data_IF_940537696908
#
_entry.id   IF_940537696908
#
_cell.length_a   1.000
_cell.length_b   1.000
_cell.length_c   1.000
_cell.angle_alpha   90.00
_cell.angle_beta   90.00
_cell.angle_gamma   90.00
#
_symmetry.space_group_name_H-M   'P 1'
#
loop_
_entity.id
_entity.type
_entity.pdbx_description
1 polymer ?
#
# COMPACT_ATOMS: atom_id res chain seq x y z
N UNK A 1 13.49 -13.05 -6.24
CA UNK A 1 13.20 -11.52 -5.52
C UNK A 1 14.54 -11.25 -4.22
N UNK A 2 13.98 -12.14 -2.91
CA UNK A 2 15.22 -11.38 -1.96
C UNK A 2 16.81 -11.25 -2.10
N UNK A 3 16.78 -12.74 -3.17
CA UNK A 3 18.53 -13.16 -3.46
C UNK A 3 19.21 -12.20 -4.26
N UNK A 4 17.70 -11.75 -5.09
CA UNK A 4 18.73 -10.78 -6.25
C UNK A 4 18.51 -9.07 -5.76
N UNK A 5 18.08 -9.03 -4.64
CA UNK A 5 18.17 -7.82 -3.81
C UNK A 5 19.71 -7.84 -2.77
N UNK A 6 19.93 -9.15 -2.67
CA UNK A 6 20.93 -9.60 -1.44
C UNK A 6 22.14 -8.90 -2.62
N UNK A 7 22.23 -9.78 -3.56
CA UNK A 7 23.78 -10.22 -4.68
C UNK A 7 23.70 -8.03 -5.32
N UNK A 8 22.77 -7.35 -5.34
CA UNK A 8 22.86 -6.11 -5.86
C UNK A 8 23.10 -5.36 -4.65
N UNK A 9 22.96 -5.17 -2.86
CA UNK A 9 23.24 -4.63 -2.53
C UNK A 9 24.96 -4.98 -2.14
N UNK A 10 25.35 -5.88 -2.12
CA UNK A 10 26.80 -7.08 -2.35
C UNK A 10 27.14 -6.46 -3.38
N UNK A 11 26.98 -5.63 -4.71
CA UNK A 11 27.52 -4.94 -5.54
C UNK A 11 27.87 -3.26 -5.28
N UNK A 12 26.65 -2.83 -4.66
CA UNK A 12 26.37 -1.70 -3.98
C UNK A 12 27.78 -1.95 -3.36
N UNK A 13 27.55 -2.13 -2.34
CA UNK A 13 28.56 -1.90 -1.10
C UNK A 13 29.93 -2.48 -1.37
N UNK A 14 30.44 -3.30 -2.36
CA UNK A 14 31.37 -3.77 -2.94
C UNK A 14 31.60 -2.48 -3.69
N UNK A 15 31.39 -1.29 -3.90
CA UNK A 15 32.05 -0.17 -5.06
C UNK A 15 31.91 1.25 -3.94
N UNK A 16 31.90 0.53 -2.87
CA UNK A 16 31.33 2.11 -1.68
C UNK A 16 32.92 1.85 -1.42
N UNK A 17 33.30 3.35 -1.04
CA UNK A 17 35.06 3.39 -0.41
C UNK A 17 35.00 3.98 1.04
N UNK A 18 33.68 3.66 2.04
CA UNK A 18 33.50 4.33 3.17
C UNK A 18 33.30 5.97 2.75
N UNK A 19 32.66 6.07 1.82
CA UNK A 19 31.74 7.70 1.61
C UNK A 19 31.02 8.05 2.69
N UNK A 20 31.32 9.03 3.79
CA UNK A 20 30.19 9.59 4.37
C UNK A 20 28.78 9.55 3.72
N UNK A 21 27.32 9.00 4.86
CA UNK A 21 26.08 8.94 4.35
C UNK A 21 26.05 7.92 2.87
N UNK A 22 26.65 7.06 2.89
CA UNK A 22 26.57 5.90 2.15
C UNK A 22 25.35 5.00 2.31
N UNK A 23 24.77 5.16 3.41
CA UNK A 23 23.22 4.53 4.12
C UNK A 23 22.46 4.31 3.03
N UNK A 24 22.19 2.64 3.49
CA UNK A 24 20.82 2.08 2.50
C UNK A 24 19.64 1.84 3.21
N UNK A 25 18.71 1.95 2.84
CA UNK A 25 17.53 1.69 3.54
C UNK A 25 16.48 0.89 2.42
N UNK A 26 15.74 -0.44 3.21
CA UNK A 26 14.89 -1.42 2.63
C UNK A 26 13.64 -0.81 3.32
N UNK A 27 12.42 -0.07 3.22
CA UNK A 27 11.11 -0.09 2.92
C UNK A 27 10.38 -1.80 2.78
N UNK A 28 9.82 -2.23 4.10
CA UNK A 28 8.88 -3.39 3.70
C UNK A 28 7.67 -3.19 4.87
N UNK A 29 6.64 -3.41 3.95
CA UNK A 29 5.16 -3.47 4.31
C UNK A 29 4.85 -4.43 5.31
N UNK A 30 4.89 -4.26 6.69
CA UNK A 30 3.97 -5.45 7.22
C UNK A 30 3.43 -6.61 7.06
N UNK A 31 2.77 -6.08 5.83
CA UNK A 31 1.68 -7.50 5.33
C UNK A 31 2.06 -8.25 3.97
N UNK A 32 3.57 -7.76 3.60
CA UNK A 32 4.50 -7.88 1.97
C UNK A 32 4.50 -9.91 2.32
N UNK A 33 4.55 -9.79 3.59
CA UNK A 33 4.79 -11.89 3.23
C UNK A 33 4.52 -12.19 4.56
N UNK A 34 3.51 -12.94 4.85
CA UNK A 34 3.39 -13.84 6.34
C UNK A 34 4.75 -14.72 6.76
N UNK A 35 5.61 -14.70 5.73
CA UNK A 35 6.92 -15.55 6.38
C UNK A 35 8.12 -14.69 6.57
N UNK A 36 8.19 -13.63 5.53
CA UNK A 36 9.47 -12.82 5.49
C UNK A 36 9.39 -11.20 6.17
N UNK A 37 9.49 -11.45 7.58
CA UNK A 37 9.47 -10.42 8.06
C UNK A 37 10.36 -9.24 8.45
N UNK A 38 10.51 -8.69 8.35
CA UNK A 38 11.97 -7.21 8.24
C UNK A 38 12.79 -7.59 8.96
N UNK A 39 12.45 -8.63 10.55
CA UNK A 39 13.31 -8.76 11.06
C UNK A 39 14.25 -10.39 10.75
N UNK A 40 13.32 -10.82 9.55
CA UNK A 40 14.10 -12.54 8.89
C UNK A 40 15.19 -11.86 7.55
N UNK A 41 14.05 -10.79 7.35
CA UNK A 41 14.47 -10.39 5.71
C UNK A 41 16.40 -9.63 6.09
N UNK A 42 16.69 -8.81 7.41
CA UNK A 42 17.60 -7.90 7.86
C UNK A 42 18.71 -9.32 8.17
N UNK A 43 18.19 -10.14 9.09
CA UNK A 43 19.51 -11.65 9.41
C UNK A 43 19.58 -12.01 8.31
N UNK A 44 18.48 -12.43 7.20
CA UNK A 44 19.04 -13.12 6.34
C UNK A 44 19.82 -12.29 5.52
N UNK A 45 19.56 -10.75 5.27
CA UNK A 45 20.99 -9.84 4.79
C UNK A 45 22.05 -9.73 5.30
N UNK A 46 22.42 -9.99 6.87
CA UNK A 46 23.28 -9.83 7.37
C UNK A 46 24.11 -11.04 7.37
N UNK A 47 23.25 -12.17 7.16
CA UNK A 47 24.09 -13.49 7.19
C UNK A 47 25.13 -13.44 5.67
N UNK A 48 24.54 -12.99 4.45
CA UNK A 48 24.85 -13.14 2.97
C UNK A 48 25.78 -11.58 2.84
N UNK A 49 25.83 -10.99 3.72
CA UNK A 49 26.82 -9.99 3.95
C UNK A 49 28.15 -10.25 3.86
N UNK A 50 28.43 -11.30 4.60
CA UNK A 50 30.28 -12.03 5.28
C UNK A 50 30.58 -11.41 5.84
N UNK A 51 30.18 -10.28 6.65
CA UNK A 51 30.98 -9.44 7.21
C UNK A 51 31.69 -7.95 6.56
N UNK A 52 30.85 -8.23 5.55
CA UNK A 52 30.87 -6.56 4.04
C UNK A 52 30.75 -5.74 4.66
N UNK A 53 29.22 -5.12 5.46
CA UNK A 53 28.11 -4.84 5.72
C UNK A 53 26.97 -5.10 6.76
N UNK A 54 26.71 -4.01 7.79
CA UNK A 54 25.83 -4.35 8.62
C UNK A 54 24.39 -4.22 7.88
N UNK A 55 23.61 -5.07 7.86
CA UNK A 55 21.66 -4.75 8.01
C UNK A 55 21.39 -5.01 9.25
N UNK A 56 20.34 -3.55 10.09
CA UNK A 56 19.56 -3.50 11.02
C UNK A 56 17.78 -3.45 10.73
N UNK A 57 17.37 -4.24 11.52
CA UNK A 57 15.91 -3.69 11.39
C UNK A 57 15.44 -2.89 11.97
N UNK A 58 14.75 -1.89 12.01
CA UNK A 58 13.87 -1.05 12.35
C UNK A 58 12.26 -0.86 12.24
N UNK A 59 11.41 -1.46 13.48
CA UNK A 59 9.89 -1.51 13.78
C UNK A 59 9.74 -0.36 14.04
N UNK A 60 9.19 0.82 13.06
CA UNK A 60 8.45 2.23 13.99
C UNK A 60 6.75 2.13 14.87
N UNK A 61 6.92 1.36 14.51
CA UNK A 61 5.30 0.50 15.58
C UNK A 61 4.44 1.79 14.95
N UNK A 62 3.71 2.27 15.93
CA UNK A 62 2.63 3.06 16.64
C UNK A 62 2.89 4.44 16.25
N UNK A 63 4.28 4.98 16.60
CA UNK A 63 4.72 6.29 15.98
C UNK A 63 4.46 6.47 14.30
N UNK A 64 4.39 5.79 13.70
CA UNK A 64 3.73 6.00 12.10
C UNK A 64 2.33 6.52 12.37
N UNK A 65 2.00 6.63 13.47
CA UNK A 65 0.24 7.37 13.39
C UNK A 65 0.01 8.62 13.55
N UNK A 66 1.61 9.34 13.81
CA UNK A 66 2.04 11.13 13.81
C UNK A 66 2.04 11.03 15.74
N UNK A 67 2.46 12.17 15.88
CA UNK A 67 1.87 13.14 17.24
C UNK A 67 1.00 14.19 16.76
N UNK A 68 1.35 14.99 16.14
CA UNK A 68 0.41 16.41 16.07
C UNK A 68 0.33 16.07 14.59
N UNK A 69 -1.20 16.50 13.85
CA UNK A 69 -1.14 16.30 12.73
C UNK A 69 -0.46 17.37 11.84
N UNK A 70 0.22 17.21 10.78
CA UNK A 70 0.53 18.31 9.92
C UNK A 70 -0.29 19.45 9.28
N UNK A 71 0.39 20.44 9.01
CA UNK A 71 -1.30 21.97 8.86
C UNK A 71 -1.51 21.34 7.09
N UNK A 72 -1.10 20.25 6.51
CA UNK A 72 -2.03 19.37 5.66
C UNK A 72 -2.88 19.18 5.67
N UNK A 73 -2.72 18.07 6.40
CA UNK A 73 -3.84 17.06 7.20
C UNK A 73 -4.89 18.05 8.35
N UNK A 74 -4.50 18.90 8.92
CA UNK A 74 -5.33 19.87 10.11
C UNK A 74 -6.56 20.63 8.26
N UNK A 75 -5.68 21.42 7.64
CA UNK A 75 -6.51 21.55 6.50
C UNK A 75 -7.30 21.67 5.99
N UNK A 76 -6.76 20.09 5.53
CA UNK A 76 -7.72 18.87 4.65
C UNK A 76 -8.66 18.68 5.34
N UNK A 77 -8.99 18.69 7.30
CA UNK A 77 -10.05 17.92 7.62
C UNK A 77 -10.69 18.79 7.75
N UNK A 78 -10.30 20.16 7.83
CA UNK A 78 -11.66 21.56 8.18
C UNK A 78 -11.88 21.53 6.71
N UNK A 79 -11.70 21.40 5.74
CA UNK A 79 -12.45 21.01 4.31
C UNK A 79 -13.15 20.22 3.72
N UNK A 80 -12.68 18.75 4.72
CA UNK A 80 -13.84 17.76 4.40
C UNK A 80 -15.06 18.04 5.16
N UNK A 81 -14.96 18.37 6.36
CA UNK A 81 -16.06 18.26 7.25
C UNK A 81 -16.77 19.20 7.24
N UNK A 82 -16.58 20.51 6.34
CA UNK A 82 -17.29 21.61 5.91
C UNK A 82 -18.23 21.05 4.72
N UNK A 83 -17.17 20.52 3.83
CA UNK A 83 -17.89 19.70 2.69
C UNK A 83 -19.36 18.49 2.87
N UNK A 84 -19.38 17.57 4.10
CA UNK A 84 -19.75 16.78 4.66
C UNK A 84 -20.56 17.37 5.33
N UNK A 85 -20.34 19.07 6.54
CA UNK A 85 -21.72 19.37 6.76
C UNK A 85 -22.45 19.67 5.48
N UNK A 86 -22.11 20.94 4.34
CA UNK A 86 -22.94 20.71 3.68
C UNK A 86 -23.55 20.12 2.37
N UNK A 87 -23.01 18.95 2.31
CA UNK A 87 -23.81 17.65 2.16
C UNK A 87 -24.78 17.43 2.37
N UNK A 88 -24.47 16.95 4.11
CA UNK A 88 -26.02 17.19 4.87
C UNK A 88 -26.85 17.77 5.43
N UNK A 89 -26.83 19.09 5.40
CA UNK A 89 -27.66 20.06 4.97
C UNK A 89 -28.26 20.08 3.68
N UNK A 90 -27.95 19.30 2.61
CA UNK A 90 -28.57 19.10 1.52
C UNK A 90 -29.61 18.32 1.20
N UNK A 91 -29.57 17.38 2.66
CA UNK A 91 -30.71 16.58 2.29
C UNK A 91 -31.38 16.38 3.81
N UNK A 92 -31.57 17.92 4.40
CA UNK A 92 -32.16 18.39 5.81
C UNK A 92 -33.73 18.61 5.15
N UNK A 93 -34.81 19.14 6.05
CA UNK A 93 -35.65 18.75 6.37
C UNK A 93 -36.24 20.41 5.23
N UNK A 94 -37.01 19.52 4.21
CA UNK A 94 -37.55 20.81 2.83
C UNK A 94 -39.08 20.34 2.62
N UNK A 95 -39.65 20.94 2.45
CA UNK A 95 -41.64 20.98 2.21
C UNK A 95 -41.59 20.27 1.71
N UNK A 96 -40.97 20.05 0.49
CA UNK A 96 -40.79 18.79 -0.75
C UNK A 96 -40.02 17.33 -0.81
N UNK A 97 -39.49 17.29 0.52
CA UNK A 97 -39.06 16.20 0.57
C UNK A 97 -39.12 15.26 1.83
N UNK A 98 -39.74 13.75 1.18
CA UNK A 98 -40.29 12.77 2.12
C UNK A 98 -38.86 12.23 2.59
N UNK A 99 -39.25 11.47 3.68
CA UNK A 99 -37.81 10.74 4.23
C UNK A 99 -37.92 9.85 3.57
N UNK A 100 -38.78 9.09 2.61
CA UNK A 100 -38.67 7.44 1.91
C UNK A 100 -37.72 8.37 0.59
N UNK A 101 -38.00 9.74 0.21
CA UNK A 101 -37.12 9.89 -1.36
C UNK A 101 -35.78 10.23 -0.68
N UNK A 102 -35.29 10.74 0.36
CA UNK A 102 -34.00 11.14 0.98
C UNK A 102 -33.40 9.54 1.20
N UNK A 103 -34.02 8.06 1.59
CA UNK A 103 -33.21 7.36 2.35
C UNK A 103 -33.28 6.37 0.65
N UNK A 104 -34.07 6.41 -0.51
CA UNK A 104 -33.95 6.07 -1.82
C UNK A 104 -32.72 6.77 -2.71
N UNK A 105 -32.14 8.08 -2.31
CA UNK A 105 -31.06 8.44 -2.96
C UNK A 105 -30.12 7.92 -2.78
N UNK A 106 -28.92 7.33 -3.31
CA UNK A 106 -27.76 6.87 -3.47
C UNK A 106 -27.03 7.86 -2.60
N UNK A 107 -26.91 8.99 -2.91
CA UNK A 107 -25.83 10.59 -2.22
C UNK A 107 -26.36 10.53 -0.91
N UNK A 108 -27.16 10.32 -0.20
CA UNK A 108 -27.92 9.87 1.38
C UNK A 108 -26.67 9.42 2.05
N UNK A 109 -26.67 8.22 1.64
CA UNK A 109 -24.77 7.63 1.90
C UNK A 109 -24.02 7.12 1.44
N UNK A 110 -23.15 8.54 1.20
CA UNK A 110 -22.13 8.73 0.58
C UNK A 110 -20.55 8.78 1.32
N UNK A 111 -19.51 8.55 0.36
CA UNK A 111 -18.53 8.62 1.10
C UNK A 111 -17.47 9.54 0.87
N UNK A 112 -16.82 11.16 1.33
CA UNK A 112 -15.78 11.88 0.79
C UNK A 112 -14.67 11.32 0.50
N UNK A 113 -14.63 11.67 -0.93
CA UNK A 113 -13.21 11.15 -0.92
C UNK A 113 -12.40 12.47 -2.35
N UNK A 114 -10.79 12.31 -2.53
CA UNK A 114 -10.26 13.15 -3.25
C UNK A 114 -9.66 11.91 -4.49
N UNK A 115 -10.02 12.82 -5.46
CA UNK A 115 -9.94 12.14 -6.83
C UNK A 115 -9.32 12.79 -7.40
N UNK A 116 -8.14 12.36 -7.56
CA UNK A 116 -6.90 13.53 -8.30
C UNK A 116 -7.07 15.24 -7.55
N UNK A 117 -7.45 16.08 -7.92
CA UNK A 117 -7.46 17.25 -7.54
C UNK A 117 -8.40 17.89 -6.88
N UNK A 118 -9.54 17.17 -6.62
CA UNK A 118 -11.36 17.12 -6.39
C UNK A 118 -11.30 16.48 -5.43
N UNK A 119 -12.70 16.83 -4.37
CA UNK A 119 -13.34 16.65 -3.39
C UNK A 119 -14.69 16.21 -4.07
N UNK A 120 -14.89 14.71 -3.67
CA UNK A 120 -15.88 14.12 -4.65
C UNK A 120 -16.97 13.51 -3.74
N UNK A 121 -17.86 13.42 -3.82
CA UNK A 121 -18.72 11.96 -2.75
C UNK A 121 -19.13 11.25 -4.06
N UNK A 122 -18.98 9.81 -2.75
CA UNK A 122 -19.70 8.57 -4.15
C UNK A 122 -20.62 7.58 -3.27
N UNK A 123 -21.49 7.37 -3.50
CA UNK A 123 -22.21 6.21 -3.02
C UNK A 123 -21.60 5.20 -2.17
N UNK A 124 -21.68 4.84 -0.97
CA UNK A 124 -21.40 4.05 -0.77
C UNK A 124 -21.39 2.60 -1.09
N UNK A 125 -22.43 2.34 -1.16
CA UNK A 125 -22.38 0.83 -2.23
C UNK A 125 -22.06 0.76 -3.48
N UNK A 126 -21.68 1.63 -3.98
CA UNK A 126 -21.11 1.37 -5.47
C UNK A 126 -19.63 1.47 -5.35
N UNK A 127 -18.80 1.92 -4.51
CA UNK A 127 -17.50 1.92 -3.60
C UNK A 127 -17.26 0.25 -3.34
N UNK A 128 -17.96 0.20 -2.11
CA UNK A 128 -18.26 -1.53 -1.78
C UNK A 128 -18.40 -2.25 -2.53
N UNK A 129 -19.26 -2.29 -3.91
CA UNK A 129 -19.26 -3.59 -4.91
C UNK A 129 -18.50 -3.65 -6.06
N UNK A 130 -17.64 -2.18 -6.34
CA UNK A 130 -16.75 -2.16 -7.44
C UNK A 130 -15.59 -1.67 -7.54
N UNK A 131 -15.13 -1.35 -6.19
CA UNK A 131 -14.14 -0.39 -5.86
C UNK A 131 -13.01 -0.97 -5.23
N UNK A 132 -13.80 -1.98 -3.59
CA UNK A 132 -13.52 -2.46 -2.51
C UNK A 132 -12.70 -4.37 -2.38
N UNK A 133 -11.84 -4.16 -2.47
CA UNK A 133 -11.35 -5.61 -1.94
C UNK A 133 -11.62 -5.67 -0.43
N UNK A 134 -13.00 -6.19 -0.52
CA UNK A 134 -13.07 -6.49 1.31
C UNK A 134 -11.98 -7.88 2.38
N UNK A 135 -11.42 -8.82 1.31
CA UNK A 135 -10.70 -9.38 1.73
C UNK A 135 -8.99 -8.92 2.45
N UNK A 136 -8.67 -8.12 1.54
CA UNK A 136 -7.56 -7.54 1.96
C UNK A 136 -7.50 -5.94 2.68
N UNK A 137 -8.66 -5.56 2.74
CA UNK A 137 -9.33 -3.94 3.42
C UNK A 137 -9.09 -2.98 2.22
N UNK A 138 -8.82 -2.95 1.06
CA UNK A 138 -7.94 -1.82 0.61
C UNK A 138 -8.75 -1.60 -0.93
N UNK A 139 -8.42 -0.61 -2.03
CA UNK A 139 -9.14 -0.70 -3.38
C UNK A 139 -8.96 -1.52 -3.99
N UNK A 140 -9.80 -1.96 -5.10
CA UNK A 140 -9.87 -2.73 -5.77
C UNK A 140 -7.91 -2.31 -6.91
N UNK A 141 -8.40 -0.69 -7.10
CA UNK A 141 -7.03 -0.54 -7.75
C UNK A 141 -5.84 0.60 -7.09
N UNK A 142 -4.59 0.38 -7.25
CA UNK A 142 -3.49 0.54 -6.97
C UNK A 142 -2.95 2.05 -7.45
N UNK A 143 -3.47 3.23 -7.07
CA UNK A 143 -3.39 4.84 -8.06
C UNK A 143 -2.06 5.00 -8.08
N UNK A 144 -1.04 4.49 -7.22
CA UNK A 144 0.29 4.77 -6.43
C UNK A 144 1.16 3.34 -7.81
N UNK A 145 0.78 2.19 -8.08
CA UNK A 145 1.44 0.87 -8.43
C UNK A 145 2.26 1.49 -9.69
N UNK A 146 2.33 2.86 -10.42
CA UNK A 146 2.82 3.51 -11.61
C UNK A 146 3.94 4.01 -11.23
N UNK A 147 4.21 4.22 -10.04
CA UNK A 147 5.11 5.34 -9.48
C UNK A 147 6.21 4.31 -9.14
N UNK A 148 6.20 3.18 -9.39
CA UNK A 148 7.14 1.83 -9.23
C UNK A 148 8.09 1.81 -9.47
N UNK A 149 8.30 1.98 -11.05
CA UNK A 149 9.41 1.52 -11.90
C UNK A 149 10.27 2.99 -11.53
N UNK A 150 9.52 4.17 -11.60
CA UNK A 150 10.59 5.69 -11.03
C UNK A 150 10.94 4.82 -9.42
N UNK A 151 10.63 4.76 -8.58
CA UNK A 151 11.33 4.16 -7.80
C UNK A 151 12.46 3.37 -8.02
N UNK A 152 12.43 2.41 -8.39
CA UNK A 152 12.99 1.45 -9.11
C UNK A 152 14.19 1.91 -9.92
N UNK A 153 13.88 2.98 -10.98
CA UNK A 153 14.92 3.45 -11.58
C UNK A 153 16.15 4.59 -11.03
N UNK A 154 15.14 5.13 -9.85
CA UNK A 154 15.67 6.18 -9.16
C UNK A 154 16.74 5.90 -7.99
N UNK A 155 16.41 4.37 -7.54
CA UNK A 155 16.97 3.48 -6.45
C UNK A 155 18.44 2.86 -6.93
N UNK A 156 18.19 3.03 -8.66
CA UNK A 156 19.26 1.87 -8.99
C UNK A 156 19.02 0.59 -9.09
N UNK A 157 17.63 0.11 -8.91
CA UNK A 157 17.40 -1.43 -8.73
C UNK A 157 17.56 -2.37 -10.10
N UNK A 158 18.17 -3.14 -10.04
CA UNK A 158 18.19 -3.76 -11.52
C UNK A 158 17.04 -4.73 -11.37
N UNK A 159 16.51 -5.00 -13.06
CA UNK A 159 15.53 -5.48 -13.26
C UNK A 159 15.77 -7.44 -12.39
N UNK A 160 15.04 -7.89 -11.97
CA UNK A 160 15.16 -9.52 -11.70
C UNK A 160 13.89 -10.20 -12.07
N UNK A 161 14.02 -11.20 -12.39
CA UNK A 161 13.29 -12.62 -12.82
C UNK A 161 12.19 -12.35 -11.82
N UNK A 162 11.42 -12.22 -12.11
CA UNK A 162 9.86 -12.27 -10.83
C UNK A 162 9.27 -13.49 -10.78
N UNK A 163 9.33 -14.33 -9.99
CA UNK A 163 8.48 -15.27 -9.48
C UNK A 163 7.43 -15.56 -10.31
N UNK A 164 7.08 -16.72 -10.74
CA UNK A 164 6.29 -17.57 -10.99
C UNK A 164 4.95 -17.23 -10.25
N UNK A 165 3.56 -16.55 -11.36
CA UNK A 165 2.30 -16.76 -10.03
C UNK A 165 2.24 -18.15 -9.50
N UNK A 166 1.89 -18.25 -8.48
CA UNK A 166 1.32 -19.37 -7.79
C UNK A 166 0.15 -20.05 -8.60
N UNK A 167 0.30 -21.11 -8.58
CA UNK A 167 -0.92 -22.17 -9.24
C UNK A 167 -1.91 -21.50 -8.64
N UNK A 168 -3.34 -21.24 -9.06
CA UNK A 168 -4.31 -21.54 -8.58
C UNK A 168 -5.59 -22.18 -8.63
N UNK A 169 -6.12 -22.96 -7.65
CA UNK A 169 -7.70 -23.71 -8.21
C UNK A 169 -7.21 -25.12 -8.13
N UNK A 170 -7.95 -26.14 -8.97
CA UNK A 170 -7.83 -27.13 -9.08
C UNK A 170 -6.30 -27.95 -9.53
N UNK A 171 -5.41 -26.72 -10.25
CA UNK A 171 -4.19 -26.81 -11.09
C UNK A 171 -3.24 -27.11 -9.47
N UNK A 172 -3.48 -26.32 -8.76
CA UNK A 172 -2.82 -26.42 -7.49
C UNK A 172 -2.95 -27.06 -6.55
N UNK A 173 -3.84 -27.99 -6.34
CA UNK A 173 -4.46 -29.35 -5.95
C UNK A 173 -3.61 -30.73 -6.57
N UNK A 174 -3.67 -30.10 -7.96
CA UNK A 174 -3.36 -31.76 -8.56
C UNK A 174 -1.66 -31.73 -9.22
N UNK A 175 -0.76 -30.57 -9.19
CA UNK A 175 0.44 -30.07 -8.70
C UNK A 175 0.71 -31.20 -7.15
N UNK A 176 0.22 -30.26 -6.78
CA UNK A 176 0.38 -31.11 -5.07
C UNK A 176 0.31 -32.44 -5.15
N UNK A 177 -0.25 -33.05 -5.78
CA UNK A 177 -0.77 -34.36 -5.91
C UNK A 177 -0.18 -35.44 -6.86
N UNK A 178 0.65 -34.38 -7.53
CA UNK A 178 1.60 -35.47 -8.63
C UNK A 178 0.72 -35.69 -10.22
N UNK A 179 -0.65 -35.21 -10.07
CA UNK A 179 -1.54 -35.55 -11.41
C UNK A 179 -1.26 -34.33 -12.62
N UNK A 180 0.45 -33.77 -12.29
CA UNK A 180 0.16 -32.44 -13.62
C UNK A 180 1.67 -32.23 -12.88
N UNK A 181 2.68 -32.33 -13.69
CA UNK A 181 3.89 -31.63 -14.00
C UNK A 181 3.47 -29.79 -14.70
N UNK A 182 4.56 -29.42 -14.06
CA UNK A 182 4.49 -27.85 -13.87
C UNK A 182 5.17 -27.48 -15.03
#
# INVERSE_FOLDING_TARGET
>A
MLAADVRHLNDVFRKDKGQSRAGRLILVNEKASKVYSAKLIADIIREEAHDRFEARDSIPGHVQQGGVPSPMDRCRAVRLAIKCIQQLEGFGPKPYETPEKIANDPMSASIIGIKGANVVFSPSKDIEEKETDWKNRRPTDAHWIGMKEVVDILGGRPPYPHPEKGLVGIIAKDVKRGLTTT
#
